data_IF_917465938116
#
_entry.id   IF_917465938116
#
_cell.length_a   1.000
_cell.length_b   1.000
_cell.length_c   1.000
_cell.angle_alpha   90.00
_cell.angle_beta   90.00
_cell.angle_gamma   90.00
#
_symmetry.space_group_name_H-M   'P 1'
#
loop_
_entity.id
_entity.type
_entity.pdbx_description
1 polymer ?
#
# COMPACT_ATOMS: atom_id res chain seq x y z
N UNK A 1 -2.02 26.56 -5.59
CA UNK A 1 -0.90 25.72 -6.41
C UNK A 1 0.13 24.89 -5.67
N UNK A 2 -0.01 24.13 -4.34
CA UNK A 2 1.60 23.55 -4.21
C UNK A 2 1.74 23.28 -5.49
N UNK A 3 3.48 24.15 -5.55
CA UNK A 3 4.29 23.09 -6.27
C UNK A 3 5.37 22.22 -5.67
N UNK A 4 5.47 21.34 -6.76
CA UNK A 4 6.58 20.14 -6.45
C UNK A 4 7.66 21.26 -6.91
N UNK A 5 8.58 21.25 -6.21
CA UNK A 5 9.98 21.84 -5.95
C UNK A 5 10.52 21.79 -7.80
N UNK A 6 11.01 22.36 -8.45
CA UNK A 6 11.68 22.40 -9.87
C UNK A 6 12.72 21.60 -9.65
N UNK A 7 12.95 20.57 -9.12
CA UNK A 7 14.18 20.02 -9.16
C UNK A 7 14.19 18.56 -9.92
N UNK A 8 15.32 17.83 -10.04
CA UNK A 8 15.66 16.47 -10.12
C UNK A 8 15.52 15.88 -8.96
N UNK A 9 14.56 14.65 -9.69
CA UNK A 9 14.07 13.82 -8.17
C UNK A 9 14.91 12.15 -8.92
N UNK A 10 14.85 11.64 -8.05
CA UNK A 10 15.73 9.85 -8.59
C UNK A 10 14.68 9.48 -9.69
N UNK A 11 14.77 8.95 -10.07
CA UNK A 11 13.94 7.94 -11.50
C UNK A 11 12.94 7.38 -10.69
N UNK A 12 13.50 6.94 -9.83
CA UNK A 12 12.55 5.85 -8.93
C UNK A 12 11.57 6.13 -8.27
N UNK A 13 11.31 7.72 -8.37
CA UNK A 13 10.22 8.28 -7.36
C UNK A 13 9.47 9.06 -8.73
N UNK A 14 7.93 8.43 -8.87
CA UNK A 14 7.03 9.35 -9.09
C UNK A 14 6.13 10.43 -8.18
N UNK A 15 6.54 11.38 -8.24
CA UNK A 15 6.21 12.60 -7.45
C UNK A 15 5.12 13.41 -8.21
N UNK A 16 3.87 13.27 -7.14
CA UNK A 16 2.48 14.29 -7.63
C UNK A 16 1.66 14.67 -6.35
N UNK A 17 1.75 15.59 -6.41
CA UNK A 17 0.78 16.57 -5.56
C UNK A 17 -0.38 17.04 -5.82
N UNK A 18 -1.20 17.33 -4.92
CA UNK A 18 -2.41 17.95 -4.79
C UNK A 18 -2.46 19.21 -4.14
N UNK A 19 -3.01 20.33 -4.26
CA UNK A 19 -3.20 21.50 -3.49
C UNK A 19 -3.61 21.12 -2.05
N UNK A 20 -4.17 21.08 -1.94
CA UNK A 20 -4.52 20.41 -0.68
C UNK A 20 -4.41 19.22 0.10
N UNK A 21 -3.50 18.73 -0.59
CA UNK A 21 -2.31 17.54 0.05
C UNK A 21 -3.73 15.99 0.24
N UNK A 22 -4.50 16.60 -0.35
CA UNK A 22 -5.82 15.26 -0.24
C UNK A 22 -5.62 14.17 -1.66
N UNK A 23 -5.48 12.96 -1.45
CA UNK A 23 -5.61 12.04 -2.68
C UNK A 23 -7.48 12.19 -3.40
N UNK A 24 -7.13 12.30 -4.66
CA UNK A 24 -8.57 12.47 -5.76
C UNK A 24 -8.56 11.52 -7.09
N UNK A 25 -9.36 11.72 -7.61
CA UNK A 25 -9.74 10.73 -8.92
C UNK A 25 -8.26 11.01 -9.37
N UNK A 26 -8.03 12.16 -10.58
CA UNK A 26 -6.96 12.69 -11.18
C UNK A 26 -5.81 11.73 -10.47
N UNK A 27 -5.39 11.74 -9.39
CA UNK A 27 -4.22 11.42 -8.85
C UNK A 27 -4.33 9.71 -8.61
N UNK A 28 -5.63 9.26 -8.29
CA UNK A 28 -5.61 7.76 -8.26
C UNK A 28 -5.44 7.56 -10.21
N UNK A 29 -6.35 7.74 -10.97
CA UNK A 29 -6.24 7.59 -12.44
C UNK A 29 -4.61 8.21 -12.91
N UNK A 30 -3.87 9.13 -12.52
CA UNK A 30 -2.43 9.46 -12.73
C UNK A 30 -1.59 7.84 -12.19
N UNK A 31 -2.22 7.67 -10.68
CA UNK A 31 -1.44 6.44 -10.31
C UNK A 31 -1.53 5.36 -11.27
N UNK A 32 -2.41 4.99 -12.12
CA UNK A 32 -2.87 3.85 -12.83
C UNK A 32 -2.25 4.15 -14.36
N UNK A 33 -2.09 5.15 -14.39
CA UNK A 33 -1.56 5.09 -15.88
C UNK A 33 -0.04 5.04 -15.70
N UNK A 34 0.56 5.75 -14.76
CA UNK A 34 2.03 5.57 -14.21
C UNK A 34 2.89 4.66 -13.84
N UNK A 35 1.84 3.45 -12.93
CA UNK A 35 2.80 3.18 -12.25
C UNK A 35 2.03 1.40 -12.75
N UNK A 36 0.85 1.83 -12.56
CA UNK A 36 0.15 0.40 -12.96
C UNK A 36 0.24 -0.28 -14.30
N UNK A 37 0.28 0.75 -14.96
CA UNK A 37 0.36 0.38 -16.78
C UNK A 37 1.88 -0.05 -16.90
N UNK A 38 2.79 0.59 -16.18
CA UNK A 38 4.39 0.40 -16.43
C UNK A 38 4.60 -0.93 -15.35
N UNK A 39 3.89 -1.46 -14.80
CA UNK A 39 4.33 -2.69 -14.24
C UNK A 39 5.35 -4.06 -14.87
N UNK A 40 6.32 -4.46 -14.48
CA UNK A 40 6.37 -5.82 -15.29
C UNK A 40 5.36 -6.75 -15.23
N UNK A 41 5.54 -7.10 -16.29
CA UNK A 41 4.12 -8.12 -17.38
C UNK A 41 2.97 -7.39 -17.76
N UNK A 42 3.15 -5.60 -17.07
CA UNK A 42 1.80 -5.29 -17.90
C UNK A 42 1.55 -5.75 -19.60
N UNK A 43 2.72 -5.33 -20.62
CA UNK A 43 2.60 -5.60 -21.65
C UNK A 43 2.32 -6.94 -22.10
N UNK A 44 2.00 -8.01 -20.87
CA UNK A 44 1.90 -9.19 -21.51
C UNK A 44 0.25 -9.57 -21.51
N UNK A 45 -0.85 -8.27 -21.02
CA UNK A 45 -2.15 -8.29 -21.33
C UNK A 45 -3.26 -8.82 -20.55
N UNK A 46 -2.65 -10.04 -19.89
CA UNK A 46 -3.04 -10.78 -18.59
C UNK A 46 -3.58 -10.30 -17.67
N UNK A 47 -5.08 -11.03 -17.56
CA UNK A 47 -5.96 -10.52 -16.98
C UNK A 47 -5.51 -10.61 -15.28
N UNK A 48 -5.82 -9.03 -14.81
CA UNK A 48 -4.92 -8.94 -13.25
C UNK A 48 -6.18 -8.57 -12.71
N UNK A 49 -6.14 -8.28 -11.31
CA UNK A 49 -6.90 -8.01 -10.46
C UNK A 49 -5.97 -6.94 -9.68
N UNK A 50 -6.60 -5.67 -9.54
CA UNK A 50 -6.52 -4.81 -8.29
C UNK A 50 -7.58 -4.55 -6.82
N UNK A 51 -6.42 -5.02 -6.08
CA UNK A 51 -7.62 -5.03 -4.48
C UNK A 51 -7.29 -3.49 -4.30
N UNK A 52 -8.58 -2.94 -4.30
CA UNK A 52 -8.29 -1.56 -3.32
C UNK A 52 -9.25 -1.60 -2.27
N UNK A 53 -9.25 -0.21 -1.14
CA UNK A 53 -10.28 0.03 -0.41
C UNK A 53 -11.67 0.52 -1.03
N UNK A 54 -12.63 0.76 0.06
CA UNK A 54 -13.21 1.82 -0.77
C UNK A 54 -13.81 3.33 -0.41
N UNK A 55 -12.54 3.53 -0.03
CA UNK A 55 -12.37 4.98 -1.14
C UNK A 55 -13.05 5.56 -1.44
N UNK A 56 -13.39 6.68 -1.67
CA UNK A 56 -14.13 7.56 -2.83
C UNK A 56 -13.95 7.65 -4.02
N UNK A 57 -12.73 7.65 -4.04
CA UNK A 57 -11.44 7.85 -5.47
C UNK A 57 -11.42 6.41 -5.89
N UNK A 58 -11.47 5.49 -5.69
CA UNK A 58 -10.99 4.06 -5.79
C UNK A 58 -12.76 3.83 -6.13
N UNK A 59 -13.76 4.10 -6.20
CA UNK A 59 -15.40 3.62 -6.32
C UNK A 59 -15.69 4.12 -7.47
N UNK A 60 -14.98 5.13 -8.40
CA UNK A 60 -15.18 6.00 -9.45
C UNK A 60 -15.81 5.12 -10.80
N UNK A 61 -16.65 5.31 -11.66
CA UNK A 61 -16.86 4.53 -13.36
C UNK A 61 -15.86 4.85 -14.07
N UNK A 62 -14.91 6.09 -14.19
CA UNK A 62 -13.47 6.78 -14.45
C UNK A 62 -12.51 5.77 -14.21
N UNK A 63 -12.64 4.90 -13.06
CA UNK A 63 -11.54 3.97 -12.31
C UNK A 63 -11.73 2.53 -12.72
N UNK A 64 -12.99 2.28 -13.02
CA UNK A 64 -13.04 1.32 -13.51
C UNK A 64 -12.84 0.78 -14.86
N UNK A 65 -13.58 2.21 -15.75
CA UNK A 65 -13.38 2.04 -17.00
C UNK A 65 -12.01 1.97 -17.61
N UNK A 66 -11.17 2.85 -16.69
CA UNK A 66 -9.52 2.53 -17.08
C UNK A 66 -8.44 1.46 -16.95
N UNK A 67 -9.35 0.76 -16.05
CA UNK A 67 -8.79 -0.07 -15.52
C UNK A 67 -9.50 -1.94 -16.61
N UNK A 68 -10.60 -1.34 -16.41
CA UNK A 68 -10.67 -2.58 -17.85
C UNK A 68 -10.15 -2.63 -19.27
N UNK A 69 -9.70 -1.53 -19.74
CA UNK A 69 -8.92 -0.87 -20.96
C UNK A 69 -7.57 -1.75 -20.43
N UNK A 70 -7.11 -2.03 -19.50
CA UNK A 70 -5.65 -3.01 -19.39
C UNK A 70 -5.46 -4.01 -18.57
N UNK A 71 -7.38 -4.71 -19.01
CA UNK A 71 -7.38 -6.22 -18.67
C UNK A 71 -6.99 -6.17 -17.17
N UNK A 72 -7.61 -5.73 -16.02
CA UNK A 72 -7.62 -5.30 -15.13
C UNK A 72 -8.94 -5.75 -14.17
N UNK A 73 -9.39 -6.32 -13.24
CA UNK A 73 -10.98 -6.55 -12.57
C UNK A 73 -10.46 -5.88 -11.49
N UNK A 74 -11.04 -4.75 -11.05
CA UNK A 74 -11.17 -4.28 -9.34
C UNK A 74 -12.04 -4.88 -8.48
N UNK A 75 -11.19 -5.46 -7.21
CA UNK A 75 -11.92 -6.22 -5.99
C UNK A 75 -11.51 -4.98 -5.10
N UNK A 76 -13.11 -4.50 -4.35
CA UNK A 76 -13.08 -3.65 -3.43
C UNK A 76 -13.13 -4.43 -1.91
N UNK A 77 -12.39 -3.65 -0.93
CA UNK A 77 -12.37 -4.51 0.49
C UNK A 77 -13.50 -3.57 0.89
N UNK A 78 -14.11 -4.08 1.47
CA UNK A 78 -15.10 -3.56 2.46
C UNK A 78 -15.13 -2.64 3.64
N UNK A 79 -15.88 -1.58 3.92
CA UNK A 79 -16.06 -1.04 4.63
C UNK A 79 -15.46 -1.43 6.18
N UNK A 80 -14.69 -1.24 7.01
CA UNK A 80 -13.94 -1.45 8.42
C UNK A 80 -13.14 -2.63 7.97
N UNK A 81 -12.49 -3.26 6.87
CA UNK A 81 -12.25 -4.58 6.49
C UNK A 81 -10.95 -4.31 6.24
N UNK A 82 -10.91 -2.93 6.24
CA UNK A 82 -9.00 -2.55 5.43
C UNK A 82 -7.79 -3.16 6.52
N UNK A 83 -7.82 -3.14 8.01
CA UNK A 83 -7.14 -3.18 8.63
C UNK A 83 -6.97 -5.11 9.45
N UNK A 84 -7.53 -5.84 8.52
CA UNK A 84 -7.72 -7.42 8.57
C UNK A 84 -7.19 -7.76 7.22
N UNK A 85 -7.61 -7.14 6.38
CA UNK A 85 -7.81 -7.91 4.63
C UNK A 85 -6.97 -7.01 3.48
N UNK A 86 -6.24 -5.72 3.75
CA UNK A 86 -5.32 -5.62 2.79
C UNK A 86 -4.11 -5.22 3.38
N UNK A 87 -3.61 -6.30 2.28
CA UNK A 87 -1.94 -6.65 2.48
C UNK A 87 -1.08 -5.37 2.50
N UNK A 88 -0.95 -4.43 2.15
CA UNK A 88 -0.64 -3.33 2.37
C UNK A 88 -0.51 -2.83 4.24
N UNK A 89 -2.09 -3.26 4.57
CA UNK A 89 -2.34 -2.48 5.57
C UNK A 89 -1.71 -3.28 6.95
N UNK A 90 -1.90 -4.82 6.89
CA UNK A 90 -1.80 -5.86 7.70
C UNK A 90 0.24 -6.13 7.83
N UNK A 91 0.72 -6.03 6.44
CA UNK A 91 2.33 -6.20 7.02
C UNK A 91 2.90 -5.73 6.29
N UNK A 92 3.33 -5.00 5.13
CA UNK A 92 4.00 -4.18 4.36
C UNK A 92 3.97 -2.95 4.80
N UNK A 93 3.03 -1.99 5.47
CA UNK A 93 3.03 -0.72 6.11
C UNK A 93 3.96 -0.86 7.50
N UNK A 94 4.11 -2.15 8.00
CA UNK A 94 4.78 -2.01 9.28
C UNK A 94 6.09 -1.89 8.90
N UNK A 95 6.72 -2.64 7.88
CA UNK A 95 8.23 -3.00 7.68
C UNK A 95 8.29 -1.09 7.06
N UNK A 96 7.98 -0.80 6.42
CA UNK A 96 8.09 0.56 5.98
C UNK A 96 8.49 1.30 7.23
N UNK A 97 6.97 1.53 8.07
CA UNK A 97 7.16 2.45 9.18
C UNK A 97 8.31 2.21 9.68
N UNK A 98 8.61 1.12 10.37
CA UNK A 98 9.82 0.85 11.27
C UNK A 98 10.85 1.49 10.66
N UNK A 99 11.29 1.87 9.14
CA UNK A 99 12.89 1.92 8.54
C UNK A 99 12.22 3.44 8.63
N UNK A 100 11.56 3.56 8.18
CA UNK A 100 11.05 5.28 7.93
C UNK A 100 10.99 5.79 9.30
N UNK A 101 11.07 5.29 10.64
CA UNK A 101 10.94 6.20 11.70
C UNK A 101 12.12 6.02 12.38
N UNK A 102 13.18 5.00 12.07
CA UNK A 102 14.13 4.94 12.59
C UNK A 102 15.21 6.14 11.98
N UNK A 103 14.73 6.14 10.18
CA UNK A 103 15.74 6.94 9.92
C UNK A 103 15.17 8.86 9.83
N UNK A 104 13.94 9.21 10.67
CA UNK A 104 13.37 10.07 11.01
C UNK A 104 14.07 10.20 12.81
N UNK A 105 14.03 9.47 13.31
CA UNK A 105 14.57 9.45 14.64
C UNK A 105 16.49 9.96 15.12
N UNK A 106 17.15 8.87 13.82
CA UNK A 106 18.62 9.39 13.67
C UNK A 106 18.59 10.40 13.12
N UNK A 107 17.57 11.50 12.34
CA UNK A 107 18.03 12.85 11.57
C UNK A 107 17.70 13.81 12.58
N UNK A 108 16.57 13.93 13.47
CA UNK A 108 16.31 14.42 14.71
C UNK A 108 17.33 14.27 16.14
N UNK A 109 18.42 12.68 16.34
CA UNK A 109 19.26 13.11 17.46
C UNK A 109 20.54 13.73 16.32
N UNK A 110 20.39 13.42 15.33
CA UNK A 110 21.74 14.11 14.44
C UNK A 110 22.18 15.78 14.77
N UNK A 111 20.95 16.52 15.51
CA UNK A 111 21.11 17.96 15.98
C UNK A 111 21.59 19.06 14.89
N UNK A 112 21.17 18.70 13.45
CA UNK A 112 21.91 19.30 12.09
C UNK A 112 20.53 20.12 11.85
N UNK A 113 19.57 20.23 12.57
CA UNK A 113 17.78 20.97 12.31
C UNK A 113 17.99 22.47 12.52
N UNK A 114 17.62 23.11 11.07
CA UNK A 114 17.56 24.45 11.24
C UNK A 114 16.06 24.98 11.72
N UNK A 115 16.75 26.00 12.91
CA UNK A 115 15.28 26.53 13.67
C UNK A 115 14.58 27.57 12.14
N UNK A 116 13.38 27.99 12.96
CA UNK A 116 13.08 28.85 12.43
C UNK A 116 12.98 30.09 12.88
N UNK A 117 12.82 31.40 12.72
CA UNK A 117 13.11 32.14 14.16
C UNK A 117 12.04 32.59 15.14
N UNK A 118 10.63 31.67 14.74
CA UNK A 118 10.14 31.61 15.95
C UNK A 118 10.56 30.13 16.97
N UNK A 119 11.81 29.87 16.44
CA UNK A 119 12.75 28.61 17.84
C UNK A 119 11.95 27.56 16.87
N UNK A 120 10.53 27.32 16.56
CA UNK A 120 10.34 25.90 15.65
C UNK A 120 11.76 25.23 14.80
N UNK A 121 11.38 23.99 15.12
CA UNK A 121 11.95 22.75 13.90
C UNK A 121 11.48 23.11 13.08
N UNK A 122 12.74 23.36 11.73
CA UNK A 122 12.09 23.07 10.23
C UNK A 122 11.95 21.48 9.82
N UNK A 123 10.70 21.76 8.96
CA UNK A 123 10.66 20.17 8.36
C UNK A 123 12.21 19.94 7.43
N UNK A 124 12.16 18.78 8.19
CA UNK A 124 13.01 17.97 6.72
C UNK A 124 12.85 18.52 5.36
N UNK A 125 14.27 18.46 4.82
CA UNK A 125 13.93 19.09 3.09
C UNK A 125 12.99 18.13 2.39
N UNK A 126 12.82 17.92 1.29
CA UNK A 126 11.48 17.31 0.87
C UNK A 126 12.91 15.47 0.29
N UNK A 127 14.29 16.27 -0.16
CA UNK A 127 14.94 15.53 -0.88
C UNK A 127 15.56 14.73 0.26
N UNK A 128 15.67 14.77 1.47
CA UNK A 128 16.09 13.95 2.68
C UNK A 128 14.55 12.80 3.47
N UNK A 129 13.74 13.60 2.90
CA UNK A 129 12.25 12.96 2.95
C UNK A 129 11.93 12.08 2.02
N UNK A 130 12.50 12.38 0.83
CA UNK A 130 12.17 10.90 -0.41
C UNK A 130 13.29 9.69 -0.26
N UNK A 131 14.69 9.99 -0.27
CA UNK A 131 15.58 9.35 0.44
C UNK A 131 15.39 8.18 1.50
N UNK A 132 14.45 8.60 2.49
CA UNK A 132 14.07 7.65 3.41
C UNK A 132 12.88 7.00 3.09
N UNK A 133 12.13 7.65 2.01
CA UNK A 133 11.12 7.06 1.35
C UNK A 133 11.71 5.37 1.01
N UNK A 134 12.46 5.82 -0.04
CA UNK A 134 13.70 4.89 -0.82
C UNK A 134 14.35 4.03 -0.23
N UNK A 135 14.50 4.08 1.07
CA UNK A 135 15.53 3.43 1.94
C UNK A 135 14.45 2.45 2.71
N UNK A 136 13.15 3.16 3.42
CA UNK A 136 12.44 2.13 3.86
C UNK A 136 11.74 1.47 3.33
N UNK A 137 11.44 2.01 1.56
CA UNK A 137 10.56 0.82 0.78
C UNK A 137 12.03 0.00 0.08
N UNK A 138 13.11 -0.02 0.20
CA UNK A 138 14.49 -1.21 -0.36
C UNK A 138 14.30 -2.25 1.39
N UNK A 139 14.11 -1.48 2.11
CA UNK A 139 13.63 -2.46 3.56
C UNK A 139 12.96 -3.44 3.56
N UNK A 140 11.71 -3.11 2.50
CA UNK A 140 10.63 -4.22 2.59
C UNK A 140 10.99 -5.37 1.85
N UNK A 141 11.05 -6.80 2.74
CA UNK A 141 11.71 -7.95 1.76
C UNK A 141 10.25 -8.47 0.75
N UNK A 142 11.05 -9.24 -0.10
CA UNK A 142 10.08 -9.88 -1.05
C UNK A 142 9.36 -10.67 -0.20
N UNK A 143 9.57 -11.84 0.80
CA UNK A 143 8.90 -12.56 1.09
C UNK A 143 7.52 -12.42 2.26
N UNK A 144 8.01 -10.71 3.38
CA UNK A 144 6.46 -10.05 3.79
C UNK A 144 5.64 -9.68 2.94
N UNK A 145 5.77 -9.27 1.46
CA UNK A 145 5.15 -9.24 0.30
C UNK A 145 4.28 -9.88 0.12
N UNK A 146 4.98 -11.24 -0.05
CA UNK A 146 4.31 -12.18 -0.56
C UNK A 146 3.43 -13.22 1.04
N UNK A 147 4.11 -13.20 1.68
CA UNK A 147 3.53 -13.48 3.35
C UNK A 147 1.96 -12.62 3.53
N UNK A 148 2.06 -11.37 2.92
CA UNK A 148 1.16 -10.41 3.18
C UNK A 148 -0.02 -10.84 2.55
N UNK A 149 0.09 -11.73 1.15
CA UNK A 149 -0.93 -11.75 0.10
C UNK A 149 -1.97 -13.15 0.74
N UNK A 150 -0.76 -13.76 1.49
CA UNK A 150 -1.97 -15.43 2.13
C UNK A 150 -2.48 -14.85 3.69
N UNK A 151 -1.88 -13.60 4.37
CA UNK A 151 -2.31 -13.98 5.54
C UNK A 151 -3.67 -12.89 5.82
N UNK A 152 -3.68 -12.25 4.37
CA UNK A 152 -5.21 -11.58 4.05
C UNK A 152 -6.06 -12.46 2.98
N UNK A 153 -5.81 -13.69 3.19
CA UNK A 153 -6.38 -14.65 1.96
C UNK A 153 -6.30 -14.18 0.99
N UNK A 154 -5.72 -13.13 0.30
CA UNK A 154 -5.94 -12.10 -1.27
C UNK A 154 -5.24 -13.42 -1.76
N UNK A 155 -4.63 -14.46 -2.03
CA UNK A 155 -3.54 -15.52 -2.54
C UNK A 155 -3.69 -16.66 -2.57
N UNK A 156 -4.51 -17.05 -1.15
CA UNK A 156 -4.83 -18.53 -0.88
C UNK A 156 -5.00 -19.58 -1.44
N UNK A 157 -4.95 -20.61 -1.59
CA UNK A 157 -5.37 -22.21 -2.61
C UNK A 157 -7.02 -21.99 -1.87
N UNK A 158 -8.17 -22.15 -2.89
CA UNK A 158 -9.03 -22.44 -2.91
C UNK A 158 -9.35 -23.78 -1.99
N UNK A 159 -8.37 -24.80 -1.93
CA UNK A 159 -8.91 -26.10 -1.66
C UNK A 159 -8.82 -25.88 0.09
N UNK A 160 -8.41 -24.24 0.95
CA UNK A 160 -8.37 -24.68 2.16
C UNK A 160 -6.96 -24.87 2.69
N UNK A 161 -6.01 -25.65 1.66
CA UNK A 161 -4.55 -25.84 2.24
C UNK A 161 -3.77 -25.09 2.74
N UNK A 162 -4.22 -23.59 2.66
CA UNK A 162 -3.34 -23.00 3.16
C UNK A 162 -4.32 -21.98 4.52
N UNK A 163 -5.09 -22.54 4.74
CA UNK A 163 -6.36 -21.68 5.57
C UNK A 163 -5.71 -21.73 7.43
N UNK A 164 -4.36 -22.25 7.86
CA UNK A 164 -3.88 -22.13 8.82
C UNK A 164 -2.81 -21.00 8.68
N UNK A 165 -2.73 -20.68 7.33
CA UNK A 165 -1.94 -19.42 7.24
C UNK A 165 -2.72 -18.05 7.65
N UNK A 166 -4.44 -18.16 7.77
CA UNK A 166 -5.19 -17.16 8.08
C UNK A 166 -4.79 -16.96 9.72
N UNK A 167 -4.27 -15.83 9.76
CA UNK A 167 -4.61 -15.24 11.43
C UNK A 167 -3.70 -16.32 12.37
N UNK A 168 -2.44 -16.64 11.80
CA UNK A 168 -0.91 -16.59 12.61
C UNK A 168 -0.74 -14.94 13.45
N UNK A 169 -1.48 -14.72 14.67
CA UNK A 169 -1.49 -13.95 15.54
C UNK A 169 0.08 -13.69 15.42
N UNK A 170 0.61 -12.68 15.17
CA UNK A 170 1.68 -11.33 15.35
C UNK A 170 0.89 -10.73 16.96
N UNK A 171 0.92 -11.97 17.75
CA UNK A 171 0.03 -11.52 19.11
C UNK A 171 -0.03 -9.90 19.54
N UNK A 172 -0.87 -9.47 19.26
CA UNK A 172 -1.13 -8.12 20.16
C UNK A 172 -1.03 -8.77 22.07
N UNK A 173 0.31 -7.90 22.16
CA UNK A 173 0.39 -7.82 23.86
C UNK A 173 -0.80 -7.56 24.21
N UNK A 174 -1.75 -8.25 25.08
CA UNK A 174 -2.57 -7.91 25.43
C UNK A 174 -4.15 -8.03 25.20
N UNK A 175 -4.94 -9.16 25.54
CA UNK A 175 -6.74 -8.62 25.65
C UNK A 175 -7.04 -8.61 26.33
N UNK A 176 -8.54 -8.31 26.63
CA UNK A 176 -9.53 -8.36 27.11
C UNK A 176 -10.99 -8.56 26.15
N UNK A 177 -11.68 -10.01 26.25
CA UNK A 177 -12.41 -10.30 25.74
C UNK A 177 -13.87 -10.01 25.18
N UNK A 178 -14.41 -10.81 24.18
CA UNK A 178 -15.47 -11.00 24.61
C UNK A 178 -16.26 -12.29 23.85
N UNK A 179 -16.64 -13.45 23.80
CA UNK A 179 -17.19 -14.57 22.98
C UNK A 179 -17.93 -14.58 22.38
N UNK A 180 -18.32 -15.37 21.33
CA UNK A 180 -19.42 -16.29 21.15
C UNK A 180 -19.55 -16.09 19.20
N UNK A 181 -20.18 -17.13 18.63
CA UNK A 181 -20.30 -18.79 18.63
C UNK A 181 -20.84 -19.11 16.96
N UNK A 182 -20.72 -20.22 16.27
CA UNK A 182 -21.17 -20.83 15.61
C UNK A 182 -21.80 -19.93 14.38
N UNK A 183 -21.73 -20.81 13.27
CA UNK A 183 -22.33 -22.32 12.34
C UNK A 183 -21.81 -22.27 10.93
N UNK A 184 -21.77 -23.41 10.45
CA UNK A 184 -21.61 -24.18 9.26
C UNK A 184 -22.41 -23.62 8.28
N UNK A 185 -21.65 -24.03 7.03
CA UNK A 185 -22.39 -25.13 5.51
C UNK A 185 -21.61 -24.65 4.53
N UNK A 186 -20.26 -25.63 4.36
CA UNK A 186 -20.61 -26.25 2.62
C UNK A 186 -20.32 -25.34 1.38
N UNK A 187 -19.76 -26.32 0.24
CA UNK A 187 -19.55 -26.84 -0.77
C UNK A 187 -19.80 -25.37 -1.95
N UNK A 188 -18.73 -25.49 -3.13
CA UNK A 188 -18.86 -25.56 -4.39
C UNK A 188 -17.45 -25.70 -5.17
N UNK A 189 -16.56 -26.39 -5.69
CA UNK A 189 -15.31 -26.21 -6.88
C UNK A 189 -15.91 -25.03 -7.79
N UNK A 190 -14.47 -23.98 -8.10
CA UNK A 190 -14.12 -23.95 -9.41
C UNK A 190 -12.34 -22.58 -8.75
N UNK A 191 -11.70 -24.09 -9.85
CA UNK A 191 -10.51 -23.72 -9.89
C UNK A 191 -9.98 -22.88 -10.71
N UNK A 192 -9.22 -21.74 -10.60
CA UNK A 192 -8.58 -20.54 -11.48
C UNK A 192 -7.62 -20.03 -11.46
N UNK A 193 -5.93 -20.94 -11.48
CA UNK A 193 -4.67 -19.85 -11.19
C UNK A 193 -4.95 -18.76 -11.95
N UNK A 194 -4.69 -17.64 -11.17
CA UNK A 194 -4.55 -16.04 -10.87
C UNK A 194 -3.53 -16.01 -10.96
N UNK A 195 -2.16 -15.43 -11.94
CA UNK A 195 -0.74 -14.89 -12.01
C UNK A 195 -0.87 -13.75 -10.91
N UNK A 196 -0.50 -13.76 -9.98
CA UNK A 196 0.01 -12.52 -8.89
C UNK A 196 1.35 -12.31 -9.85
N UNK A 197 1.60 -11.31 -10.46
CA UNK A 197 2.11 -10.41 -10.78
C UNK A 197 3.09 -10.05 -9.77
N UNK A 198 4.40 -10.19 -9.62
CA UNK A 198 5.36 -9.03 -8.66
C UNK A 198 5.77 -8.30 -9.51
N UNK A 199 5.73 -7.30 -8.78
CA UNK A 199 6.70 -5.87 -9.67
C UNK A 199 6.92 -4.63 -8.92
N UNK A 200 8.63 -4.90 -7.97
CA UNK A 200 9.05 -4.10 -7.29
C UNK A 200 8.66 -2.25 -8.27
N UNK A 201 7.83 -1.94 -8.36
CA UNK A 201 7.16 -0.44 -8.36
C UNK A 201 6.28 0.09 -7.22
N UNK A 202 6.81 1.38 -6.46
CA UNK A 202 6.53 1.09 -5.56
C UNK A 202 5.01 2.23 -5.33
N UNK A 203 4.12 2.11 -4.75
CA UNK A 203 2.75 2.33 -4.66
C UNK A 203 2.49 2.84 -2.97
N UNK A 204 2.15 4.03 -3.24
CA UNK A 204 1.52 4.65 -2.08
C UNK A 204 0.21 5.69 -2.36
N UNK A 205 -0.75 4.70 -2.54
CA UNK A 205 -2.43 5.19 -2.57
C UNK A 205 -3.01 4.98 -0.99
N UNK A 206 -2.26 5.12 -0.22
CA UNK A 206 -2.81 5.12 1.10
C UNK A 206 -2.26 5.50 2.27
N UNK A 207 -2.38 6.52 2.88
CA UNK A 207 -2.36 7.06 4.32
C UNK A 207 -0.22 7.34 5.00
N UNK A 208 0.32 8.47 3.87
CA UNK A 208 1.20 9.02 4.49
C UNK A 208 0.39 10.43 4.45
N UNK A 209 -0.54 10.39 5.60
CA UNK A 209 -0.78 11.71 6.25
C UNK A 209 0.20 11.56 7.32
N UNK A 210 1.34 12.47 6.82
CA UNK A 210 1.70 13.39 8.25
C UNK A 210 1.41 13.81 9.16
N UNK A 211 1.08 13.73 10.33
CA UNK A 211 0.94 14.07 12.00
C UNK A 211 2.49 14.04 12.53
#
# INVERSE_FOLDING_TARGET
QKRIPNKVFPEEIILRAQEKGWMNNELVLGWVKCVWQNRPGALLTKQSILVLDSFCGHLTDKLKEQLHRVCTDRATIPEGLTGMVQPLGVSINRSFKVEFRSLYTEWMASGSHKQTPTRRLKRAPLATVLSWVLSAWSSVLTDDVSQSFKVTGTSNSFDGAEDDCLWEDEAPQQAISDSKSDDSLSDDDICCNKCFSFSSWYVLPLSLFFF
#
